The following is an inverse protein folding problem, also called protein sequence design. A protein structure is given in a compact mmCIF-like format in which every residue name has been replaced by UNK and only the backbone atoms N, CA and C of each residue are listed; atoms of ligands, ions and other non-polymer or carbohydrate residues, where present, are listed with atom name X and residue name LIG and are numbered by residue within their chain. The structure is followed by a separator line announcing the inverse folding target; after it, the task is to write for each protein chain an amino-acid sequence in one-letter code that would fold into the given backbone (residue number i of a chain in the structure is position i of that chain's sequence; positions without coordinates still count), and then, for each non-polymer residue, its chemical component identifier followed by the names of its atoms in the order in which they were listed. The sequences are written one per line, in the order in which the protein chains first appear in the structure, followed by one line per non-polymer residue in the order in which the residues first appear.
data_IF_885052641433
#
_entry.id   IF_885052641433
#
_cell.length_a   1.000
_cell.length_b   1.000
_cell.length_c   1.000
_cell.angle_alpha   90.00
_cell.angle_beta   90.00
_cell.angle_gamma   90.00
#
_symmetry.space_group_name_H-M   'P 1'
#
loop_
_entity.id
_entity.type
_entity.pdbx_description
1 polymer ?
#
# COMPACT_ATOMS: atom_id res chain seq x y z
N UNK A 1 -24.07 -11.13 -0.92
CA UNK A 1 -24.15 -9.63 -1.26
C UNK A 1 -22.97 -8.70 -0.44
N UNK A 2 -21.84 -8.36 -0.95
CA UNK A 2 -21.49 -8.31 -1.95
C UNK A 2 -19.22 -8.67 -1.60
N UNK A 3 -18.88 -9.82 -1.89
CA UNK A 3 -17.69 -9.90 -1.96
C UNK A 3 -17.15 -10.40 -3.11
N UNK A 4 -17.40 -9.82 -4.29
CA UNK A 4 -16.97 -9.85 -5.43
C UNK A 4 -15.58 -9.22 -5.84
N UNK A 5 -15.23 -8.00 -5.38
CA UNK A 5 -13.93 -7.08 -6.05
C UNK A 5 -12.88 -7.09 -5.47
N UNK A 6 -13.01 -7.34 -3.81
CA UNK A 6 -11.46 -7.48 -3.12
C UNK A 6 -11.31 -8.69 -3.11
N UNK A 7 -11.71 -9.77 -3.71
CA UNK A 7 -10.67 -10.56 -3.70
C UNK A 7 -9.84 -11.28 -4.61
N UNK A 8 -9.30 -10.64 -5.24
CA UNK A 8 -8.12 -10.16 -6.37
C UNK A 8 -7.04 -10.28 -6.06
N UNK A 9 -6.66 -10.92 -4.92
CA UNK A 9 -4.90 -10.96 -4.40
C UNK A 9 -4.80 -11.65 -2.79
N UNK A 10 -3.45 -11.49 -2.82
CA UNK A 10 -3.28 -11.86 -1.16
C UNK A 10 -3.60 -10.71 0.04
N UNK A 11 -4.00 -9.59 -0.79
CA UNK A 11 -4.42 -8.24 -0.02
C UNK A 11 -5.55 -8.30 0.74
N UNK A 12 -6.30 -9.71 0.93
CA UNK A 12 -7.70 -9.99 1.75
C UNK A 12 -6.90 -10.41 3.36
N UNK A 13 -5.56 -10.56 3.01
CA UNK A 13 -5.41 -10.95 5.01
C UNK A 13 -5.05 -9.34 4.58
N UNK A 14 -4.65 -8.24 4.41
CA UNK A 14 -4.32 -7.29 5.14
C UNK A 14 -5.65 -6.17 5.35
N UNK A 15 -6.71 -6.32 4.68
CA UNK A 15 -7.88 -6.36 5.53
C UNK A 15 -8.08 -6.62 6.39
N UNK A 16 -8.26 -8.13 6.53
CA UNK A 16 -8.53 -9.20 7.90
C UNK A 16 -7.68 -8.27 9.29
N UNK A 17 -6.13 -7.52 8.93
CA UNK A 17 -5.94 -6.53 10.09
C UNK A 17 -6.50 -5.32 10.47
N UNK A 18 -7.38 -4.68 10.04
CA UNK A 18 -8.12 -4.11 10.05
C UNK A 18 -9.51 -4.10 10.83
N UNK A 19 -9.95 -5.29 11.02
CA UNK A 19 -10.69 -5.97 11.57
C UNK A 19 -10.19 -6.30 12.95
N UNK A 20 -9.00 -6.63 12.80
CA UNK A 20 -8.66 -7.62 14.35
C UNK A 20 -8.15 -5.86 15.38
N UNK A 21 -7.74 -4.80 14.38
CA UNK A 21 -7.48 -3.61 15.05
C UNK A 21 -8.78 -2.93 16.21
N UNK A 22 -9.58 -3.15 15.52
CA UNK A 22 -10.77 -2.93 16.39
C UNK A 22 -11.21 -3.98 17.95
N UNK A 23 -10.71 -4.87 17.39
CA UNK A 23 -10.82 -5.86 18.46
C UNK A 23 -9.69 -6.04 19.66
N UNK A 24 -9.05 -5.06 19.83
CA UNK A 24 -8.05 -4.80 20.74
C UNK A 24 -7.54 -3.33 20.84
N UNK A 25 -9.30 -2.24 20.78
CA UNK A 25 -9.66 -0.99 21.31
C UNK A 25 -8.81 0.01 20.37
N UNK A 26 -8.22 -0.35 18.91
CA UNK A 26 -8.55 0.61 17.96
C UNK A 26 -9.43 1.13 17.32
N UNK A 27 -9.44 2.29 16.75
CA UNK A 27 -10.68 2.65 15.60
C UNK A 27 -11.32 2.18 14.75
N UNK A 28 -12.69 1.94 14.62
CA UNK A 28 -13.04 0.93 13.82
C UNK A 28 -13.53 1.61 11.97
N UNK A 29 -12.64 0.98 11.24
CA UNK A 29 -12.80 1.71 10.10
C UNK A 29 -13.54 0.57 9.51
N UNK A 30 -13.95 0.99 8.35
CA UNK A 30 -14.96 -0.15 7.43
C UNK A 30 -13.89 -0.67 6.50
N UNK A 31 -13.62 -1.66 5.45
CA UNK A 31 -13.29 -2.43 4.63
C UNK A 31 -12.91 -1.34 3.63
N UNK A 32 -13.92 -0.75 3.18
CA UNK A 32 -14.26 -0.02 1.85
C UNK A 32 -13.23 1.50 2.41
N UNK A 33 -13.23 1.61 3.69
CA UNK A 33 -12.18 3.33 4.19
C UNK A 33 -10.86 2.77 4.28
N UNK A 34 -10.57 1.50 4.56
CA UNK A 34 -8.96 0.82 4.85
C UNK A 34 -8.73 1.10 3.66
N UNK A 35 -9.43 0.20 2.23
CA UNK A 35 -8.99 -0.08 1.02
C UNK A 35 -8.57 1.59 0.37
N UNK A 36 -9.92 2.17 0.29
CA UNK A 36 -9.48 3.94 -0.54
C UNK A 36 -7.86 4.51 0.34
N UNK A 37 -7.47 4.56 1.68
CA UNK A 37 -6.47 4.73 1.93
C UNK A 37 -5.75 3.87 1.73
N UNK A 38 -5.45 2.61 1.59
CA UNK A 38 -4.38 2.46 1.08
C UNK A 38 -3.88 2.75 -0.46
N UNK A 39 -4.79 2.48 -1.29
CA UNK A 39 -4.93 3.13 -2.52
C UNK A 39 -3.99 4.54 -2.53
N UNK A 40 -4.62 5.36 -1.85
CA UNK A 40 -3.72 6.51 -1.50
C UNK A 40 -2.88 6.76 -1.02
N UNK A 41 -2.42 5.93 -0.13
CA UNK A 41 -1.13 6.02 0.70
C UNK A 41 0.31 5.25 -0.05
N UNK A 42 -0.52 4.24 -1.15
CA UNK A 42 0.71 3.43 -2.04
C UNK A 42 1.47 4.79 -3.09
N UNK A 43 1.51 6.10 -3.37
CA UNK A 43 1.80 7.12 -3.87
C UNK A 43 3.42 7.01 -2.43
N UNK A 44 2.39 7.59 -1.81
CA UNK A 44 4.11 8.17 -0.72
C UNK A 44 4.97 6.91 -0.64
N UNK A 45 3.88 5.35 -0.36
CA UNK A 45 5.07 4.12 -0.44
C UNK A 45 5.92 3.53 -1.67
N UNK A 46 4.97 4.38 -2.62
CA UNK A 46 6.32 4.59 -4.18
C UNK A 46 7.69 5.70 -4.05
N UNK A 47 6.93 7.01 -3.79
CA UNK A 47 8.19 8.05 -3.28
C UNK A 47 9.41 7.99 -2.09
N UNK A 48 8.99 6.71 -1.28
CA UNK A 48 10.10 6.21 -0.16
C UNK A 48 10.44 5.59 -0.85
N UNK A 49 10.42 4.61 -1.60
CA UNK A 49 10.98 3.80 -2.03
C UNK A 49 12.53 3.70 -3.10
N UNK A 50 11.18 5.27 -4.02
CA UNK A 50 12.33 5.73 -4.89
C UNK A 50 14.02 6.19 -4.27
N UNK A 51 13.49 7.13 -3.05
CA UNK A 51 14.19 7.65 -2.29
C UNK A 51 15.27 6.60 -1.92
N UNK A 52 15.16 5.17 -1.25
CA UNK A 52 15.44 4.67 -0.92
C UNK A 52 16.18 3.81 -2.05
N UNK A 53 15.96 3.80 -2.67
CA UNK A 53 16.74 3.18 -4.43
C UNK A 53 17.85 4.41 -4.57
N UNK A 54 17.74 5.60 -4.30
CA UNK A 54 18.85 6.56 -4.33
C UNK A 54 18.61 7.58 -3.75
N UNK A 55 19.81 7.67 -2.23
CA UNK A 55 19.54 8.50 -0.96
C UNK A 55 20.02 9.41 -1.25
N UNK A 56 19.87 10.61 -0.67
CA UNK A 56 20.57 11.86 -0.66
C UNK A 56 21.81 11.77 0.07
N UNK A 57 22.78 12.19 0.08
CA UNK A 57 24.36 12.60 0.57
C UNK A 57 23.97 11.62 2.35
N UNK A 58 22.90 12.77 2.82
CA UNK A 58 22.63 13.04 4.18
C UNK A 58 22.04 11.41 5.19
N UNK A 59 21.31 10.24 4.06
CA UNK A 59 20.93 9.31 4.54
C UNK A 59 21.90 7.82 4.25
N UNK A 60 21.82 7.41 4.98
CA UNK A 60 22.16 5.95 5.46
C UNK A 60 22.18 5.18 3.50
N UNK A 61 22.60 4.45 3.25
CA UNK A 61 22.34 3.23 2.39
C UNK A 61 21.93 2.42 3.41
N UNK A 62 20.05 2.00 2.73
CA UNK A 62 19.05 1.67 3.60
C UNK A 62 19.01 0.07 2.72
N UNK A 63 19.10 -0.20 1.86
CA UNK A 63 18.47 -1.36 1.29
C UNK A 63 19.21 -2.07 -0.07
N UNK A 64 19.63 -2.68 -0.45
CA UNK A 64 19.87 -2.96 -1.53
C UNK A 64 19.41 -2.68 -2.57
N UNK A 65 19.82 -2.08 -3.78
CA UNK A 65 19.62 -2.27 -5.48
C UNK A 65 18.70 -3.09 -5.48
N UNK A 66 18.72 -4.54 -5.84
CA UNK A 66 18.12 -5.18 -5.88
C UNK A 66 16.86 -5.19 -5.41
N UNK A 67 16.91 -5.12 -4.00
CA UNK A 67 15.30 -5.48 -3.04
C UNK A 67 14.13 -3.85 -3.14
N UNK A 68 15.14 -2.66 -3.49
CA UNK A 68 14.58 -1.59 -4.00
C UNK A 68 13.94 -1.82 -5.92
N UNK A 69 14.33 -2.18 -6.29
CA UNK A 69 14.15 -2.39 -7.56
C UNK A 69 12.61 -3.39 -7.90
N UNK A 70 12.72 -4.76 -6.66
CA UNK A 70 12.21 -5.65 -6.57
C UNK A 70 10.76 -4.78 -5.62
N UNK A 71 10.77 -4.08 -4.84
CA UNK A 71 9.30 -3.19 -4.39
C UNK A 71 9.06 -2.41 -4.92
N UNK A 72 9.63 -1.66 -5.86
CA UNK A 72 8.86 -0.17 -7.05
C UNK A 72 8.23 -1.51 -7.77
N UNK A 73 8.82 -2.66 -8.19
CA UNK A 73 8.24 -2.86 -9.03
C UNK A 73 6.88 -4.00 -8.82
N UNK A 74 6.90 -4.00 -7.23
CA UNK A 74 5.83 -4.71 -6.64
C UNK A 74 4.73 -4.01 -6.29
N UNK A 75 4.99 -2.75 -6.11
CA UNK A 75 4.37 -1.01 -5.72
C UNK A 75 3.15 -0.56 -7.10
N UNK A 76 4.05 -0.50 -8.44
CA UNK A 76 3.78 0.04 -9.19
C UNK A 76 2.76 -0.92 -9.63
N UNK A 77 2.97 -2.53 -9.90
CA UNK A 77 1.88 -3.13 -10.35
C UNK A 77 0.78 -3.37 -8.97
N UNK A 78 0.71 -3.33 -7.96
CA UNK A 78 -0.71 -2.78 -7.10
C UNK A 78 -0.99 -1.74 -7.41
N UNK A 79 -0.45 -0.62 -7.60
CA UNK A 79 -1.05 0.39 -8.29
C UNK A 79 -1.99 0.43 -9.39
N UNK A 80 -1.53 -0.56 -10.43
CA UNK A 80 -2.07 -0.88 -11.71
C UNK A 80 -3.04 -1.62 -11.65
N UNK A 81 -2.90 -2.73 -11.26
CA UNK A 81 -3.73 -3.57 -10.75
C UNK A 81 -5.48 -3.05 -10.10
N UNK A 82 -5.06 -2.25 -9.00
CA UNK A 82 -6.01 -1.69 -8.30
C UNK A 82 -6.36 0.29 -8.58
N UNK A 83 -5.84 0.73 -9.92
CA UNK A 83 -6.65 1.56 -10.23
C UNK A 83 -6.38 2.64 -9.04
N UNK A 84 -4.83 2.83 -8.71
CA UNK A 84 -4.71 3.83 -7.38
C UNK A 84 -5.10 5.37 -7.90
N UNK A 85 -5.33 6.13 -8.94
CA UNK A 85 -5.18 7.45 -9.04
C UNK A 85 -6.49 7.73 -9.29
N UNK A 86 -7.43 6.84 -9.52
CA UNK A 86 -9.04 7.04 -9.05
C UNK A 86 -9.40 7.20 -7.83
N UNK A 87 -8.75 6.65 -6.89
CA UNK A 87 -8.36 7.20 -5.43
C UNK A 87 -8.48 8.69 -5.10
N UNK A 88 -7.59 9.40 -5.78
CA UNK A 88 -7.89 10.95 -5.76
C UNK A 88 -8.94 11.71 -6.61
N UNK A 89 -9.40 13.19 -5.49
CA UNK A 89 -9.95 14.02 -6.81
C UNK A 89 -9.11 14.89 -7.18
N UNK A 90 -8.29 15.13 -8.05
CA UNK A 90 -7.27 15.82 -9.00
C UNK A 90 -8.78 17.09 -9.58
#
# INVERSE_FOLDING_TARGET
MFISTVARGHWSRDLAYVLELRKHGGPSVSVEEAWLELRRQSLGVLAYWTLTLTPSENLPDMQTEEACLCFIGRICTMMDDHEVLDAFDF
#
